data_IF_160844919106
#
_entry.id   IF_160844919106
#
_cell.length_a   1.000
_cell.length_b   1.000
_cell.length_c   1.000
_cell.angle_alpha   90.00
_cell.angle_beta   90.00
_cell.angle_gamma   90.00
#
_symmetry.space_group_name_H-M   'P 1'
#
loop_
_entity.id
_entity.type
_entity.pdbx_description
1 polymer ?
#
# COMPACT_ATOMS: atom_id res chain seq x y z
N UNK A 1 8.05 -2.38 39.88
CA UNK A 1 8.22 -2.63 38.42
C UNK A 1 6.45 -2.16 38.73
N UNK A 2 5.75 -1.02 39.18
CA UNK A 2 4.00 -0.58 38.97
C UNK A 2 3.43 -0.86 37.44
N UNK A 3 2.36 -1.72 37.47
CA UNK A 3 1.77 -1.90 36.36
C UNK A 3 0.88 -0.35 36.26
N UNK A 4 1.02 0.49 35.06
CA UNK A 4 -0.13 1.37 34.93
C UNK A 4 -1.55 1.00 34.67
N UNK A 5 -2.17 0.96 36.13
CA UNK A 5 -3.36 1.19 36.32
C UNK A 5 -4.02 2.08 35.40
N UNK A 6 -4.40 2.06 34.26
CA UNK A 6 -4.92 3.25 33.69
C UNK A 6 -5.55 2.87 32.38
N UNK A 7 -6.29 2.90 31.43
CA UNK A 7 -6.52 2.30 29.68
C UNK A 7 -5.85 3.01 29.04
N UNK A 8 -5.20 2.45 28.12
CA UNK A 8 -3.88 3.21 27.87
C UNK A 8 -4.42 3.89 26.51
N UNK A 9 -4.37 5.12 26.17
CA UNK A 9 -4.89 5.84 25.47
C UNK A 9 -4.53 5.57 23.77
N UNK A 10 -5.60 6.25 22.54
CA UNK A 10 -5.15 5.43 21.67
C UNK A 10 -3.82 5.52 21.21
N UNK A 11 -3.67 6.82 21.34
CA UNK A 11 -2.17 7.51 20.92
C UNK A 11 -0.90 6.78 21.21
N UNK A 12 -1.13 6.02 22.68
CA UNK A 12 0.20 5.13 23.39
C UNK A 12 -0.34 4.29 22.89
N UNK A 13 -1.57 3.51 22.59
CA UNK A 13 -1.90 2.11 21.56
C UNK A 13 -1.08 2.28 20.41
N UNK A 14 -1.40 3.33 19.70
CA UNK A 14 -0.86 3.50 17.96
C UNK A 14 0.85 3.47 17.83
N UNK A 15 1.49 3.97 18.92
CA UNK A 15 2.86 4.03 18.93
C UNK A 15 3.10 2.57 19.45
N UNK A 16 2.26 1.44 20.50
CA UNK A 16 2.92 0.90 20.80
C UNK A 16 2.92 -0.20 19.62
N UNK A 17 1.57 -0.15 18.69
CA UNK A 17 1.47 -0.98 17.62
C UNK A 17 2.75 -1.06 16.10
N UNK A 18 2.75 0.39 16.34
CA UNK A 18 3.88 0.81 15.12
C UNK A 18 5.35 0.40 15.37
N UNK A 19 5.78 0.19 16.85
CA UNK A 19 7.15 -0.22 16.88
C UNK A 19 7.10 -1.87 17.22
N UNK A 20 5.95 -2.50 17.29
CA UNK A 20 5.86 -4.14 17.18
C UNK A 20 6.90 -4.71 15.95
N UNK A 21 7.96 -5.33 16.40
CA UNK A 21 8.40 -6.29 15.24
C UNK A 21 7.34 -6.93 14.56
N UNK A 22 6.87 -7.43 13.27
CA UNK A 22 6.15 -7.73 12.39
C UNK A 22 5.97 -8.52 11.54
N UNK A 23 5.33 -9.52 10.69
CA UNK A 23 5.68 -10.15 9.89
C UNK A 23 4.50 -10.32 9.22
N UNK A 24 4.45 -9.87 7.94
CA UNK A 24 3.17 -10.14 7.09
C UNK A 24 3.08 -10.98 5.76
N UNK A 25 2.39 -12.04 6.14
CA UNK A 25 2.32 -13.47 5.46
C UNK A 25 0.90 -13.36 4.88
N UNK A 26 0.29 -11.59 4.03
CA UNK A 26 -0.67 -12.08 3.50
C UNK A 26 -0.74 -10.36 2.74
N UNK A 27 0.41 -10.36 1.32
CA UNK A 27 0.34 -9.05 0.57
C UNK A 27 0.34 -9.18 -0.16
N UNK A 28 -0.57 -8.58 -0.65
CA UNK A 28 0.03 -8.46 -2.76
C UNK A 28 0.84 -7.66 -2.92
N UNK A 29 1.63 -7.83 -3.82
CA UNK A 29 2.93 -6.14 -4.22
C UNK A 29 1.86 -5.86 -5.25
N UNK A 30 1.27 -6.07 -5.87
CA UNK A 30 0.51 -5.16 -7.10
C UNK A 30 -0.56 -4.45 -5.96
N UNK A 31 -1.21 -4.72 -5.21
CA UNK A 31 -2.20 -4.17 -3.75
C UNK A 31 -1.64 -3.52 -2.85
N UNK A 32 -0.03 -3.75 -2.68
CA UNK A 32 0.47 -2.86 -1.28
C UNK A 32 1.34 -1.54 -1.97
N UNK A 33 1.13 -1.27 -3.80
CA UNK A 33 1.84 0.09 -4.32
C UNK A 33 1.50 1.22 -3.37
N UNK A 34 2.74 1.91 -2.32
CA UNK A 34 2.30 3.20 -1.70
C UNK A 34 1.80 4.36 -2.55
N UNK A 35 0.74 5.15 -2.34
CA UNK A 35 -0.23 6.15 -3.35
C UNK A 35 0.47 6.96 -4.44
N UNK A 36 1.89 7.46 -3.87
CA UNK A 36 2.62 8.53 -4.28
C UNK A 36 3.49 7.56 -5.38
N UNK A 37 3.83 6.46 -5.39
CA UNK A 37 4.29 5.34 -6.05
C UNK A 37 3.23 5.28 -7.25
N UNK A 38 2.17 5.10 -7.31
CA UNK A 38 1.33 4.16 -7.61
C UNK A 38 1.12 5.79 -8.75
N UNK A 39 0.63 7.18 -7.81
CA UNK A 39 0.58 8.18 -8.98
C UNK A 39 1.65 8.39 -10.06
N UNK A 40 2.71 8.05 -9.26
CA UNK A 40 4.32 8.60 -10.32
C UNK A 40 4.41 6.85 -11.29
N UNK A 41 3.68 6.08 -11.36
CA UNK A 41 3.51 4.73 -12.45
C UNK A 41 2.73 5.57 -13.08
N UNK A 42 1.56 6.06 -12.79
CA UNK A 42 0.27 6.52 -13.89
C UNK A 42 1.09 7.69 -14.94
N UNK A 43 2.11 8.63 -14.13
CA UNK A 43 2.45 9.87 -14.88
C UNK A 43 3.52 8.91 -15.61
N UNK A 44 4.27 8.40 -15.14
CA UNK A 44 4.87 7.82 -15.88
C UNK A 44 4.80 7.12 -17.59
N UNK A 45 3.77 6.30 -17.55
CA UNK A 45 3.15 6.01 -18.83
C UNK A 45 1.95 7.09 -19.76
N UNK A 46 2.40 8.23 -18.76
CA UNK A 46 1.06 8.99 -19.99
C UNK A 46 0.09 9.87 -19.09
N UNK A 47 -0.12 8.96 -17.97
CA UNK A 47 -1.45 9.89 -16.86
C UNK A 47 -2.72 8.40 -17.00
N UNK A 48 -3.49 9.16 -16.61
CA UNK A 48 -5.31 8.78 -16.87
C UNK A 48 -6.40 10.16 -17.28
N UNK A 49 -7.42 10.12 -18.45
CA UNK A 49 -8.11 11.11 -18.15
C UNK A 49 -8.99 11.11 -16.64
N UNK A 50 -9.27 10.42 -16.62
CA UNK A 50 -10.15 10.08 -15.31
C UNK A 50 -9.81 10.87 -13.96
N UNK A 51 -8.19 10.77 -13.97
CA UNK A 51 -7.08 11.06 -12.52
C UNK A 51 -5.91 12.51 -12.96
N UNK A 52 -6.94 13.41 -12.57
CA UNK A 52 -6.23 14.61 -12.82
C UNK A 52 -5.57 15.04 -11.72
N UNK A 53 -5.81 14.16 -10.16
CA UNK A 53 -5.22 14.99 -8.85
C UNK A 53 -5.16 13.75 -8.20
N UNK A 54 -4.03 13.61 -7.33
CA UNK A 54 -3.96 12.72 -6.05
C UNK A 54 -5.33 12.41 -5.06
N UNK A 55 -5.88 13.78 -5.47
CA UNK A 55 -7.38 13.28 -4.72
C UNK A 55 -8.31 12.23 -5.77
N UNK A 56 -9.05 12.36 -6.71
CA UNK A 56 -8.95 11.19 -7.84
C UNK A 56 -8.31 10.32 -7.74
N UNK A 57 -7.57 10.10 -7.59
CA UNK A 57 -6.49 9.05 -7.41
C UNK A 57 -7.24 8.14 -5.76
N UNK A 58 -7.57 8.31 -4.84
CA UNK A 58 -8.27 8.27 -3.19
C UNK A 58 -9.05 8.07 -4.02
N UNK A 59 -10.16 8.53 -4.61
CA UNK A 59 -11.40 8.67 -4.55
C UNK A 59 -11.88 6.79 -5.70
N UNK A 60 -10.56 6.83 -6.68
CA UNK A 60 -10.59 6.04 -7.34
C UNK A 60 -10.21 4.74 -6.58
N UNK A 61 -9.33 4.47 -5.36
CA UNK A 61 -9.38 3.22 -4.85
C UNK A 61 -10.19 3.33 -3.80
N UNK A 62 -11.51 3.98 -3.58
CA UNK A 62 -12.45 3.59 -2.53
C UNK A 62 -13.29 2.94 -3.19
N UNK A 63 -13.98 1.82 -2.75
CA UNK A 63 -14.74 0.68 -3.57
C UNK A 63 -16.15 0.26 -1.90
N UNK A 64 -17.12 0.14 -2.91
CA UNK A 64 -17.99 -0.78 -2.18
C UNK A 64 -18.00 -2.33 -1.95
N UNK A 65 -17.76 -2.79 -3.06
CA UNK A 65 -17.78 -3.90 -3.06
C UNK A 65 -16.35 -4.87 -3.81
N UNK A 66 -16.74 -6.37 -3.41
CA UNK A 66 -15.60 -6.81 -4.08
C UNK A 66 -15.15 -6.76 -5.86
N UNK A 67 -16.48 -7.01 -6.32
CA UNK A 67 -16.02 -6.35 -8.05
C UNK A 67 -16.02 -4.83 -8.20
N UNK A 68 -16.48 -4.05 -7.34
CA UNK A 68 -15.80 -2.46 -7.85
C UNK A 68 -14.31 -2.50 -7.53
N UNK A 69 -13.69 -3.36 -6.19
CA UNK A 69 -12.40 -3.82 -5.96
C UNK A 69 -11.78 -4.10 -7.12
N UNK A 70 -11.98 -5.14 -7.87
CA UNK A 70 -11.43 -6.03 -9.22
C UNK A 70 -11.55 -5.01 -10.00
N UNK A 71 -12.43 -4.13 -10.62
CA UNK A 71 -12.35 -3.55 -11.80
C UNK A 71 -11.55 -2.56 -11.48
N UNK A 72 -10.58 -1.69 -10.06
CA UNK A 72 -10.07 -0.80 -9.81
C UNK A 72 -8.83 -1.22 -9.90
N UNK A 73 -8.27 -2.48 -9.41
CA UNK A 73 -7.78 -3.63 -9.17
C UNK A 73 -6.63 -3.67 -10.85
N UNK A 74 -7.95 -4.24 -11.83
CA UNK A 74 -7.21 -4.54 -13.22
C UNK A 74 -6.75 -3.06 -13.78
N UNK A 75 -7.01 -1.85 -13.48
CA UNK A 75 -7.27 -0.79 -13.98
C UNK A 75 -5.85 -0.13 -13.42
N UNK A 76 -5.30 -0.42 -12.30
CA UNK A 76 -4.33 0.06 -11.25
C UNK A 76 -3.43 -0.75 -12.07
N UNK A 77 -3.63 -2.13 -12.40
CA UNK A 77 -2.46 -2.98 -12.59
C UNK A 77 -2.01 -2.84 -14.31
N UNK A 78 -2.74 -2.10 -14.87
CA UNK A 78 -2.43 -1.94 -16.44
C UNK A 78 -1.33 -0.98 -16.42
N UNK A 79 -1.20 0.06 -15.52
CA UNK A 79 0.43 0.60 -15.63
C UNK A 79 1.43 0.11 -15.13
N UNK A 80 1.39 -1.09 -15.01
CA UNK A 80 2.61 -2.06 -14.46
C UNK A 80 2.98 -2.38 -16.04
N UNK A 81 4.07 -2.21 -16.71
CA UNK A 81 3.97 -2.36 -18.12
C UNK A 81 5.42 -3.03 -18.72
N UNK A 82 6.36 -2.50 -18.23
CA UNK A 82 7.56 -3.16 -18.12
C UNK A 82 8.47 -3.52 -16.81
N UNK A 83 9.59 -4.21 -16.55
CA UNK A 83 10.27 -5.02 -15.77
C UNK A 83 11.00 -3.78 -14.87
N UNK A 84 11.22 -2.32 -15.37
CA UNK A 84 11.51 -1.53 -14.12
C UNK A 84 10.01 -1.09 -13.52
N UNK A 85 8.96 -0.92 -14.06
CA UNK A 85 7.58 -0.82 -13.47
C UNK A 85 7.63 -1.75 -12.07
N UNK A 86 7.57 -2.90 -11.97
CA UNK A 86 8.01 -3.63 -11.12
C UNK A 86 9.11 -3.94 -10.26
N UNK A 87 10.42 -3.41 -10.93
CA UNK A 87 11.46 -3.32 -9.37
C UNK A 87 11.40 -1.82 -9.04
N UNK A 88 10.80 -1.03 -9.29
CA UNK A 88 10.12 0.53 -8.78
C UNK A 88 9.18 0.18 -7.58
N UNK A 89 8.01 -0.36 -7.88
CA UNK A 89 7.09 -1.18 -6.79
C UNK A 89 7.62 -1.71 -5.39
N UNK A 90 8.54 -2.65 -5.97
CA UNK A 90 8.86 -3.86 -5.14
C UNK A 90 9.66 -2.64 -4.21
N UNK A 91 10.47 -2.25 -4.77
CA UNK A 91 11.42 -0.92 -3.66
C UNK A 91 10.64 0.01 -2.67
N UNK A 92 9.30 0.46 -3.29
CA UNK A 92 8.66 1.27 -2.72
C UNK A 92 7.99 0.82 -1.67
N UNK A 93 7.25 -0.47 -2.12
CA UNK A 93 6.46 -1.44 -0.95
C UNK A 93 7.62 -2.02 0.45
N UNK A 94 8.83 -2.43 -0.18
CA UNK A 94 9.74 -3.13 0.98
C UNK A 94 9.90 -1.43 2.13
N UNK A 95 10.12 -0.66 1.35
CA UNK A 95 10.48 0.82 2.06
C UNK A 95 9.50 1.36 2.65
N UNK A 96 7.79 1.16 2.32
CA UNK A 96 6.76 1.28 3.37
C UNK A 96 6.70 -0.01 3.91
N UNK A 97 6.89 -1.03 4.14
CA UNK A 97 6.88 -2.67 4.89
C UNK A 97 7.89 -1.34 6.49
N UNK A 98 8.81 -1.33 5.92
CA UNK A 98 10.28 -0.94 6.81
C UNK A 98 9.40 -0.13 8.00
N UNK A 99 9.08 1.01 7.15
CA UNK A 99 8.47 2.08 8.24
C UNK A 99 7.61 1.49 8.82
N UNK A 100 6.93 0.78 8.27
CA UNK A 100 5.74 0.23 9.50
C UNK A 100 6.10 -0.51 10.58
N UNK A 101 7.56 -0.99 10.72
CA UNK A 101 8.52 -2.31 11.42
C UNK A 101 7.92 -3.82 11.17
N UNK A 102 7.70 -3.77 9.90
CA UNK A 102 7.66 -4.78 9.01
C UNK A 102 8.83 -5.36 9.09
N UNK A 103 9.54 -6.72 10.12
CA UNK A 103 10.42 -7.21 9.18
C UNK A 103 10.79 -8.52 8.02
N UNK A 104 9.85 -8.83 8.10
CA UNK A 104 9.86 -10.21 7.30
C UNK A 104 8.17 -9.99 6.54
N UNK A 105 8.23 -10.45 4.98
CA UNK A 105 7.25 -10.43 4.23
C UNK A 105 6.79 -11.71 3.29
N UNK A 106 6.13 -11.94 3.22
CA UNK A 106 5.40 -13.17 2.05
C UNK A 106 4.71 -12.93 1.55
N UNK A 107 5.24 -12.56 0.22
CA UNK A 107 4.52 -11.60 -1.49
C UNK A 107 3.98 -12.27 -1.76
N UNK A 108 2.33 -12.12 -2.37
CA UNK A 108 1.59 -12.74 -3.14
C UNK A 108 2.25 -11.70 -4.81
N UNK A 109 2.28 -12.13 -5.84
CA UNK A 109 1.93 -12.04 -7.16
C UNK A 109 1.41 -12.43 -8.38
N UNK A 110 0.48 -11.80 -9.01
CA UNK A 110 -0.61 -12.51 -10.30
C UNK A 110 0.04 -12.19 -11.20
N UNK A 111 1.23 -13.20 -12.02
CA UNK A 111 1.52 -13.23 -13.27
C UNK A 111 0.58 -12.84 -14.70
#
# INVERSE_FOLDING_TARGET
MTTPNGPISETENRKWIEQLPKAELHLHLEGAIPLEALWSLIQKHGGDSSISTRQDLRQRLTYSDFPEFIETWIWKNSFLQNYDDFTFIAEEVALDLHRQNILYAELFFSP
#
